data_IF_770996316343
#
_entry.id   IF_770996316343
#
_cell.length_a   1.000
_cell.length_b   1.000
_cell.length_c   1.000
_cell.angle_alpha   90.00
_cell.angle_beta   90.00
_cell.angle_gamma   90.00
#
_symmetry.space_group_name_H-M   'P 1'
#
loop_
_entity.id
_entity.type
_entity.pdbx_description
1 polymer ?
#
# COMPACT_ATOMS: atom_id res chain seq x y z
N UNK A 1 -37.12 32.63 -11.52
CA UNK A 1 -35.31 32.48 -11.37
C UNK A 1 -35.65 32.79 -9.81
N UNK A 2 -35.07 31.40 -9.59
CA UNK A 2 -34.46 31.17 -7.58
C UNK A 2 -33.56 30.12 -7.49
N UNK A 3 -32.65 30.75 -7.68
CA UNK A 3 -31.59 29.22 -6.81
C UNK A 3 -31.76 28.88 -5.42
N UNK A 4 -31.44 27.96 -4.93
CA UNK A 4 -31.30 27.64 -3.76
C UNK A 4 -30.25 27.77 -3.25
N UNK A 5 -29.73 28.70 -2.30
CA UNK A 5 -28.23 28.96 -1.62
C UNK A 5 -28.19 28.18 -0.87
N UNK A 6 -27.01 27.63 -0.85
CA UNK A 6 -25.72 26.45 -0.18
C UNK A 6 -25.90 27.25 1.43
N UNK A 7 -26.29 26.85 2.18
CA UNK A 7 -26.20 26.72 3.69
C UNK A 7 -24.93 26.02 3.91
N UNK A 8 -23.64 26.82 4.09
CA UNK A 8 -22.47 26.61 4.14
C UNK A 8 -22.57 26.17 5.94
N UNK A 9 -22.30 24.83 6.73
CA UNK A 9 -22.59 24.18 8.05
C UNK A 9 -21.44 24.88 8.72
N UNK A 10 -21.40 25.88 9.53
CA UNK A 10 -20.35 26.55 10.01
C UNK A 10 -19.64 25.60 11.74
N UNK A 11 -18.68 25.24 11.60
CA UNK A 11 -17.89 24.34 12.15
C UNK A 11 -18.81 24.49 13.71
N UNK A 12 -18.78 23.41 14.54
CA UNK A 12 -18.99 23.86 16.05
C UNK A 12 -17.25 23.95 16.55
N UNK A 13 -17.27 24.68 17.49
CA UNK A 13 -16.16 24.82 18.30
C UNK A 13 -16.27 23.32 19.17
N UNK A 14 -15.22 22.39 18.85
CA UNK A 14 -15.05 21.42 19.20
C UNK A 14 -14.42 20.95 21.10
N UNK A 15 -15.06 21.44 22.13
CA UNK A 15 -14.42 21.24 23.14
C UNK A 15 -13.06 19.72 23.16
N UNK A 16 -12.32 19.42 23.98
CA UNK A 16 -11.67 18.03 23.67
C UNK A 16 -12.28 16.87 24.41
N UNK A 17 -12.84 15.98 23.44
CA UNK A 17 -13.54 14.61 24.30
C UNK A 17 -12.21 13.56 25.05
N UNK A 18 -12.80 13.35 25.96
CA UNK A 18 -12.01 12.41 26.96
C UNK A 18 -11.33 10.70 26.32
N UNK A 19 -11.54 10.90 24.71
CA UNK A 19 -10.91 9.55 23.69
C UNK A 19 -9.97 9.46 23.03
N UNK A 20 -9.32 10.82 22.73
CA UNK A 20 -7.99 10.99 21.86
C UNK A 20 -7.11 10.33 22.62
N UNK A 21 -6.18 9.99 21.79
CA UNK A 21 -5.59 9.23 22.03
C UNK A 21 -4.22 10.25 22.36
N UNK A 22 -3.08 9.80 23.53
CA UNK A 22 -2.25 10.75 23.43
C UNK A 22 -1.33 11.08 22.73
N UNK A 23 -1.05 12.14 22.63
CA UNK A 23 0.05 13.12 21.95
C UNK A 23 1.19 12.27 22.03
N UNK A 24 1.59 12.06 20.48
CA UNK A 24 3.28 10.97 20.73
C UNK A 24 4.61 12.31 20.52
N UNK A 25 4.49 12.90 21.69
CA UNK A 25 5.62 14.03 22.15
C UNK A 25 6.97 14.48 21.58
N UNK A 26 7.68 12.84 21.47
CA UNK A 26 8.66 12.53 20.78
C UNK A 26 8.87 12.47 19.37
N UNK A 27 7.89 12.65 18.77
CA UNK A 27 7.26 12.48 17.30
C UNK A 27 7.41 14.01 16.73
N UNK A 28 6.52 13.96 17.52
CA UNK A 28 6.04 15.91 17.49
C UNK A 28 7.18 17.12 17.81
N UNK A 29 7.73 16.74 19.10
CA UNK A 29 9.19 17.62 19.01
C UNK A 29 10.34 17.37 17.61
N UNK A 30 10.45 15.89 17.66
CA UNK A 30 11.77 15.12 16.33
C UNK A 30 10.92 15.91 14.96
N UNK A 31 9.85 16.03 14.53
CA UNK A 31 9.16 16.67 13.22
C UNK A 31 9.16 17.78 13.19
N UNK A 32 8.83 18.99 14.40
CA UNK A 32 9.11 20.18 14.61
C UNK A 32 10.22 20.71 14.83
N UNK A 33 11.31 20.03 15.19
CA UNK A 33 12.81 20.96 15.55
C UNK A 33 13.25 20.44 14.23
N UNK A 34 13.04 19.09 13.01
CA UNK A 34 13.78 19.16 11.90
C UNK A 34 13.27 19.93 11.13
N UNK A 35 11.97 20.34 11.20
CA UNK A 35 11.42 21.32 10.01
C UNK A 35 11.54 22.76 10.29
N UNK A 36 11.91 23.19 11.61
CA UNK A 36 12.60 24.53 12.05
C UNK A 36 13.91 24.31 11.64
N UNK A 37 14.55 23.33 12.10
CA UNK A 37 16.02 23.38 11.98
C UNK A 37 16.54 23.49 10.09
N UNK A 38 15.61 23.34 9.35
CA UNK A 38 15.59 23.17 7.88
C UNK A 38 15.12 24.22 7.36
N UNK A 39 13.84 25.17 7.96
CA UNK A 39 13.82 26.39 7.55
C UNK A 39 14.76 27.26 7.41
N UNK A 40 15.50 27.27 9.27
CA UNK A 40 16.85 27.85 9.46
C UNK A 40 17.61 27.17 8.90
N UNK A 41 18.04 26.37 8.49
CA UNK A 41 19.44 26.07 7.00
C UNK A 41 19.25 26.60 6.11
N UNK A 42 17.45 26.59 5.52
CA UNK A 42 17.51 26.80 4.03
C UNK A 42 17.65 28.29 4.06
N UNK A 43 17.29 29.07 5.14
CA UNK A 43 17.64 30.85 5.51
C UNK A 43 19.28 31.18 5.35
N UNK A 44 20.05 29.98 5.99
CA UNK A 44 21.63 30.29 6.13
C UNK A 44 22.24 29.93 5.05
N UNK A 45 21.88 29.40 4.39
CA UNK A 45 22.30 27.86 3.14
C UNK A 45 21.52 27.86 1.91
N UNK A 46 21.21 29.32 1.40
CA UNK A 46 19.98 29.29 0.19
C UNK A 46 20.68 28.70 -1.06
N UNK A 47 19.63 28.26 -1.51
CA UNK A 47 20.26 28.02 -2.94
C UNK A 47 21.04 28.57 -4.08
N UNK A 48 20.99 29.40 -3.86
CA UNK A 48 22.14 30.03 -4.80
C UNK A 48 23.69 31.06 -3.74
N UNK A 49 23.95 30.17 -2.90
CA UNK A 49 24.31 30.77 -1.90
C UNK A 49 25.43 29.24 -1.85
N UNK A 50 24.96 27.95 -2.16
CA UNK A 50 25.94 26.68 -2.12
C UNK A 50 26.20 25.99 -3.64
N UNK A 51 27.53 25.45 -3.59
CA UNK A 51 27.74 24.50 -4.46
C UNK A 51 26.42 23.65 -5.39
N UNK A 52 26.72 23.66 -6.93
CA UNK A 52 25.91 23.00 -7.08
C UNK A 52 25.68 21.09 -6.54
N UNK A 53 27.11 20.72 -6.46
CA UNK A 53 27.83 19.52 -5.54
C UNK A 53 26.61 19.17 -4.37
N UNK A 54 26.37 20.35 -3.49
CA UNK A 54 25.60 20.18 -2.75
C UNK A 54 23.95 20.19 -2.83
N UNK A 55 23.55 20.25 -3.74
CA UNK A 55 22.16 20.48 -4.53
C UNK A 55 21.98 19.03 -5.46
N UNK A 56 22.98 18.52 -5.83
CA UNK A 56 22.77 16.84 -6.57
C UNK A 56 23.35 16.47 -5.24
N UNK A 57 23.86 16.56 -4.48
CA UNK A 57 24.11 15.57 -2.92
C UNK A 57 22.66 15.26 -2.31
N UNK A 58 21.98 16.71 -2.46
CA UNK A 58 20.24 16.43 -1.61
C UNK A 58 19.30 15.86 -3.17
N UNK A 59 19.64 16.31 -3.81
CA UNK A 59 18.73 15.26 -4.93
C UNK A 59 18.95 13.95 -5.24
N UNK A 60 20.16 13.29 -4.70
CA UNK A 60 20.96 12.17 -4.68
C UNK A 60 20.04 11.38 -3.55
N UNK A 61 20.17 12.12 -2.39
CA UNK A 61 19.82 11.53 -1.06
C UNK A 61 18.59 11.36 -1.07
N UNK A 62 17.88 12.43 -1.54
CA UNK A 62 16.00 12.13 -1.80
C UNK A 62 15.81 11.18 -2.34
N UNK A 63 16.66 10.69 -3.67
CA UNK A 63 16.02 10.15 -4.80
C UNK A 63 16.47 8.70 -4.51
N UNK A 64 17.69 8.27 -4.02
CA UNK A 64 18.09 7.31 -3.63
C UNK A 64 17.17 6.57 -2.50
N UNK A 65 17.02 7.63 -1.58
CA UNK A 65 16.34 6.83 -0.34
C UNK A 65 14.55 6.88 -0.56
N UNK A 66 14.16 7.53 -1.85
CA UNK A 66 13.38 7.58 -2.14
C UNK A 66 12.93 6.21 -2.80
N UNK A 67 13.57 5.74 -3.47
CA UNK A 67 13.58 4.63 -4.64
C UNK A 67 13.62 3.32 -3.69
N UNK A 68 14.67 3.61 -2.78
CA UNK A 68 14.85 2.23 -1.51
C UNK A 68 13.47 2.41 -0.42
N UNK A 69 12.50 2.91 -0.43
CA UNK A 69 11.04 2.80 -0.01
C UNK A 69 10.59 2.17 -0.85
N UNK A 70 10.46 2.38 -2.14
CA UNK A 70 9.40 1.80 -3.31
C UNK A 70 10.01 1.24 -4.09
N UNK A 71 10.99 0.73 -4.12
CA UNK A 71 11.60 -0.93 -4.78
C UNK A 71 11.77 -2.00 -3.38
N UNK A 72 12.25 -1.07 -2.20
CA UNK A 72 12.66 -1.94 -1.58
C UNK A 72 11.38 -2.23 -0.37
N UNK A 73 10.60 -1.18 0.37
CA UNK A 73 10.27 -1.43 1.88
C UNK A 73 8.58 -2.03 0.83
N UNK A 74 7.98 -1.28 -0.30
CA UNK A 74 6.91 -1.15 -0.69
C UNK A 74 6.76 -2.82 -1.29
N UNK A 75 7.65 -2.60 -2.97
CA UNK A 75 7.46 -3.94 -3.59
C UNK A 75 8.06 -5.10 -3.25
N UNK A 76 8.69 -4.83 -2.79
CA UNK A 76 9.78 -6.26 -3.00
C UNK A 76 9.15 -6.70 -1.04
N UNK A 77 9.35 -6.23 -0.17
CA UNK A 77 9.08 -6.21 0.84
C UNK A 77 7.68 -6.75 1.20
N UNK A 78 6.42 -5.28 1.36
CA UNK A 78 5.66 -5.75 1.84
C UNK A 78 4.78 -6.27 0.88
N UNK A 79 4.78 -6.01 -0.32
CA UNK A 79 4.04 -6.52 -1.61
C UNK A 79 4.34 -8.12 -2.10
N UNK A 80 5.53 -8.40 -1.94
CA UNK A 80 6.63 -9.52 -2.54
C UNK A 80 5.83 -10.19 -4.06
N UNK A 81 6.22 -8.52 -4.68
CA UNK A 81 5.99 -8.71 -5.92
C UNK A 81 7.24 -9.15 -6.62
N UNK A 82 8.13 -9.40 -6.60
CA UNK A 82 9.51 -10.14 -7.20
C UNK A 82 10.68 -10.46 -6.09
N UNK A 83 11.31 -11.29 -6.36
CA UNK A 83 12.46 -11.86 -5.52
C UNK A 83 13.74 -10.52 -5.91
N UNK A 84 14.73 -10.71 -4.91
CA UNK A 84 15.71 -9.94 -5.07
C UNK A 84 17.37 -10.73 -4.53
N UNK A 85 18.03 -10.24 -5.57
CA UNK A 85 19.41 -11.30 -4.88
C UNK A 85 20.07 -10.24 -3.25
N UNK A 86 20.52 -11.13 -2.84
CA UNK A 86 21.31 -11.01 -1.42
C UNK A 86 21.81 -9.41 -1.71
N UNK A 87 22.82 -9.26 -2.19
CA UNK A 87 23.22 -7.64 -2.43
C UNK A 87 22.49 -6.82 -2.70
N UNK A 88 20.93 -6.77 -3.62
CA UNK A 88 20.10 -5.76 -3.91
C UNK A 88 18.96 -5.72 -2.60
N UNK A 89 19.14 -6.80 -1.84
CA UNK A 89 18.65 -6.94 -0.38
C UNK A 89 19.06 -5.88 0.56
N UNK A 90 20.64 -5.76 0.67
CA UNK A 90 21.58 -5.02 1.21
C UNK A 90 21.44 -3.70 1.31
N UNK A 91 21.56 -3.36 -0.06
CA UNK A 91 21.88 -1.87 -0.78
C UNK A 91 20.40 -1.38 -0.69
N UNK A 92 19.28 -1.77 -1.12
CA UNK A 92 17.96 -1.17 -0.52
C UNK A 92 17.62 -0.57 1.12
N UNK A 93 18.30 -2.05 1.74
CA UNK A 93 17.65 -2.22 3.30
C UNK A 93 18.76 -1.14 4.05
N UNK A 94 19.99 -0.70 3.36
CA UNK A 94 21.14 0.43 3.69
C UNK A 94 20.16 1.98 2.98
N UNK A 95 20.34 2.31 2.16
CA UNK A 95 19.88 3.07 1.64
C UNK A 95 18.15 3.72 2.06
N UNK A 96 17.14 2.68 2.28
CA UNK A 96 16.02 2.93 2.73
C UNK A 96 15.47 3.34 4.07
N UNK A 97 16.97 2.82 5.19
CA UNK A 97 17.12 3.33 6.69
C UNK A 97 17.58 5.15 6.32
N UNK A 98 17.68 5.72 5.36
CA UNK A 98 18.36 7.25 4.71
C UNK A 98 16.73 7.83 4.65
N UNK A 99 15.85 7.36 4.27
CA UNK A 99 14.61 7.79 4.34
C UNK A 99 13.96 8.06 5.59
N UNK A 100 14.34 7.91 6.75
CA UNK A 100 14.01 7.78 7.93
C UNK A 100 12.84 6.97 8.33
N UNK A 101 11.68 6.66 7.42
CA UNK A 101 10.55 6.31 7.78
C UNK A 101 10.48 5.33 8.38
N UNK A 102 11.64 4.42 9.05
CA UNK A 102 11.46 3.38 9.93
C UNK A 102 12.00 2.18 9.46
N UNK A 103 12.09 1.16 10.33
CA UNK A 103 13.11 -0.44 9.92
C UNK A 103 12.06 -0.81 8.86
N UNK A 104 12.54 -1.38 8.11
CA UNK A 104 11.37 -2.62 6.58
C UNK A 104 10.96 -3.50 7.75
N UNK A 105 11.00 -4.18 9.00
CA UNK A 105 10.38 -4.92 9.85
C UNK A 105 8.48 -4.02 9.92
N UNK A 106 8.87 -3.00 10.44
CA UNK A 106 8.05 -2.01 10.98
C UNK A 106 7.07 -1.46 10.19
N UNK A 107 7.83 -0.85 8.85
CA UNK A 107 7.24 -0.02 7.98
C UNK A 107 6.50 -0.98 7.02
N UNK A 108 6.60 -2.20 6.87
CA UNK A 108 5.70 -3.28 5.85
C UNK A 108 4.41 -4.14 7.09
N UNK A 109 5.23 -4.10 8.06
CA UNK A 109 3.61 -4.30 9.19
C UNK A 109 2.98 -2.98 9.10
N UNK A 110 3.02 -1.96 9.24
CA UNK A 110 2.11 -1.13 8.87
C UNK A 110 1.53 -1.16 7.55
N UNK A 111 2.12 -1.27 6.74
CA UNK A 111 1.77 -0.90 4.88
C UNK A 111 0.91 -2.30 4.80
N UNK A 112 1.39 -3.86 5.00
CA UNK A 112 0.56 -4.11 4.98
C UNK A 112 -0.96 -4.38 6.10
N UNK A 113 -1.02 -3.71 7.07
CA UNK A 113 -2.07 -3.72 7.74
C UNK A 113 -2.47 -2.66 7.27
N UNK A 114 -2.39 -1.39 6.70
CA UNK A 114 -3.17 -0.42 5.98
C UNK A 114 -3.51 -0.86 4.30
N UNK A 115 -3.36 -1.62 3.70
CA UNK A 115 -3.67 -2.51 2.81
C UNK A 115 -4.85 -3.85 3.46
N UNK A 116 -4.33 -4.28 4.26
CA UNK A 116 -5.50 -5.49 4.92
C UNK A 116 -6.57 -4.51 5.64
N UNK A 117 -7.42 -3.32 5.91
CA UNK A 117 -7.85 -2.99 6.56
C UNK A 117 -8.23 -1.12 6.06
N UNK A 118 -8.16 -1.10 4.58
CA UNK A 118 -7.87 -0.05 3.76
C UNK A 118 -9.93 -0.05 4.45
N UNK A 119 -9.95 1.21 4.73
CA UNK A 119 -11.29 2.21 4.58
C UNK A 119 -12.20 1.04 5.80
N UNK A 120 -11.55 0.25 6.93
CA UNK A 120 -12.70 -0.24 7.85
C UNK A 120 -12.37 1.22 9.38
N UNK A 121 -13.67 1.43 9.55
CA UNK A 121 -14.18 2.15 10.56
C UNK A 121 -13.48 1.88 11.95
N UNK A 122 -13.03 1.12 12.34
CA UNK A 122 -12.83 0.57 13.69
C UNK A 122 -11.54 0.26 13.86
N UNK A 123 -10.97 -0.71 12.62
CA UNK A 123 -9.25 -1.31 13.17
C UNK A 123 -8.72 -0.57 11.92
N UNK A 124 -8.21 0.21 11.23
CA UNK A 124 -6.97 0.89 10.80
C UNK A 124 -6.16 1.25 11.97
N UNK A 125 -4.93 1.27 12.04
CA UNK A 125 -3.92 1.38 13.20
C UNK A 125 -3.73 2.63 14.09
N UNK A 126 -4.38 3.63 13.15
CA UNK A 126 -4.54 5.36 13.28
C UNK A 126 -5.60 5.67 13.55
N UNK A 127 -6.66 4.81 14.40
CA UNK A 127 -8.00 5.20 14.50
C UNK A 127 -7.94 5.88 16.15
N UNK A 128 -8.62 6.81 16.58
CA UNK A 128 -9.13 7.49 17.48
C UNK A 128 -10.69 6.80 18.08
N UNK A 129 -10.83 5.84 19.10
CA UNK A 129 -11.72 5.11 19.32
C UNK A 129 -12.99 5.87 20.36
N UNK A 130 -13.62 6.82 19.58
CA UNK A 130 -14.32 8.15 19.86
C UNK A 130 -15.51 8.53 18.61
N UNK A 131 -16.43 7.97 18.79
CA UNK A 131 -18.12 8.12 19.35
C UNK A 131 -18.96 6.98 18.78
N UNK A 132 -19.75 6.29 20.02
CA UNK A 132 -20.81 5.76 20.25
C UNK A 132 -22.14 6.31 20.63
N UNK A 133 -22.72 6.83 19.74
CA UNK A 133 -24.34 7.12 20.07
C UNK A 133 -25.01 7.60 18.70
N UNK A 134 -26.33 7.19 18.49
CA UNK A 134 -26.58 7.11 17.31
C UNK A 134 -26.73 7.85 16.25
N UNK A 135 -27.33 7.91 14.85
CA UNK A 135 -27.30 8.08 13.80
C UNK A 135 -25.66 8.43 13.12
N UNK A 136 -26.03 8.13 11.52
CA UNK A 136 -25.35 8.67 10.23
C UNK A 136 -23.89 7.86 10.22
N UNK A 137 -23.78 7.06 9.63
CA UNK A 137 -21.92 5.75 9.63
C UNK A 137 -22.14 6.77 8.42
N UNK A 138 -20.76 7.59 8.82
CA UNK A 138 -19.19 7.81 8.20
C UNK A 138 -18.60 6.88 8.23
N UNK A 139 -18.53 6.03 7.45
CA UNK A 139 -16.83 4.85 7.07
C UNK A 139 -16.10 5.74 7.30
N UNK A 140 -14.38 5.37 8.26
CA UNK A 140 -13.45 5.80 7.97
C UNK A 140 -12.81 5.15 6.79
N UNK A 141 -11.87 5.80 6.30
CA UNK A 141 -10.70 5.59 5.61
C UNK A 141 -9.84 5.64 5.93
N UNK A 142 -8.51 4.39 5.51
CA UNK A 142 -7.11 4.47 5.97
C UNK A 142 -6.56 5.81 6.06
N UNK A 143 -5.30 6.05 7.32
CA UNK A 143 -5.38 7.20 7.39
C UNK A 143 -5.63 8.85 7.14
N UNK A 144 -7.65 8.29 7.77
CA UNK A 144 -8.29 9.27 7.60
C UNK A 144 -8.47 10.54 6.55
N UNK A 145 -8.43 10.12 5.25
CA UNK A 145 -8.42 11.44 4.33
C UNK A 145 -10.34 12.01 4.93
N UNK A 146 -10.94 11.49 5.21
CA UNK A 146 -11.98 12.12 6.03
C UNK A 146 -11.88 13.39 6.42
N UNK A 147 -11.01 12.81 7.36
CA UNK A 147 -10.55 13.74 8.76
C UNK A 147 -9.77 15.25 8.07
N UNK A 148 -9.56 14.89 6.81
CA UNK A 148 -9.24 15.89 6.01
C UNK A 148 -7.67 16.00 5.50
N UNK A 149 -7.35 16.85 4.39
CA UNK A 149 -5.97 16.66 3.94
C UNK A 149 -5.04 16.93 5.02
N UNK A 150 -4.71 18.19 5.97
CA UNK A 150 -3.93 17.58 6.99
C UNK A 150 -3.34 17.02 7.66
N UNK A 151 -4.80 16.00 8.18
CA UNK A 151 -4.71 15.11 9.12
C UNK A 151 -3.76 13.72 8.45
N UNK A 152 -4.60 13.43 6.95
CA UNK A 152 -4.05 12.60 6.38
C UNK A 152 -2.34 13.08 5.82
N UNK A 153 -1.93 14.24 5.78
CA UNK A 153 -0.91 14.56 5.04
C UNK A 153 0.39 14.11 6.32
N UNK A 154 0.11 14.81 7.60
CA UNK A 154 0.87 15.14 8.95
C UNK A 154 0.39 14.98 9.78
N UNK A 155 -0.36 15.05 10.41
CA UNK A 155 -0.87 15.22 11.52
C UNK A 155 -1.71 13.94 12.70
N UNK A 156 -1.57 13.04 11.66
CA UNK A 156 -1.60 11.49 11.75
C UNK A 156 -0.01 11.00 12.97
N UNK A 157 0.66 11.93 12.47
CA UNK A 157 1.92 11.09 13.10
C UNK A 157 1.91 12.17 14.70
N UNK A 158 1.26 12.72 14.85
CA UNK A 158 0.99 13.48 16.44
C UNK A 158 0.47 12.81 17.22
N UNK A 159 -0.54 11.56 17.40
CA UNK A 159 -0.77 10.89 18.31
C UNK A 159 -0.16 9.24 18.16
N UNK A 160 -0.07 8.69 19.27
CA UNK A 160 0.22 7.20 19.38
C UNK A 160 -0.78 6.02 18.68
N UNK A 161 -0.35 5.51 17.64
CA UNK A 161 -1.13 4.22 17.03
C UNK A 161 -1.61 3.06 17.49
N UNK A 162 -2.59 2.80 17.61
CA UNK A 162 -3.00 1.58 17.99
C UNK A 162 -3.39 0.85 17.18
N UNK A 163 -2.34 -0.36 17.14
CA UNK A 163 -2.29 -1.80 16.55
C UNK A 163 -2.79 -2.81 16.47
N UNK A 164 -3.57 -2.90 17.05
CA UNK A 164 -5.06 -4.08 17.61
C UNK A 164 -4.87 -5.46 17.20
N UNK A 165 -5.24 -4.84 15.46
CA UNK A 165 -5.31 -6.29 14.68
C UNK A 165 -3.45 -6.79 14.10
N UNK A 166 -2.20 -6.52 14.76
CA UNK A 166 -1.09 -6.57 14.34
C UNK A 166 -0.92 -7.68 14.50
N UNK A 167 -1.35 -9.09 15.50
CA UNK A 167 -1.67 -10.17 15.40
C UNK A 167 -1.89 -10.63 14.12
N UNK A 168 -2.79 -10.38 13.09
CA UNK A 168 -3.38 -11.07 11.95
C UNK A 168 -2.57 -10.77 10.28
N UNK A 169 -1.34 -9.67 10.84
CA UNK A 169 -0.48 -9.73 9.71
C UNK A 169 0.97 -10.67 9.78
N UNK A 170 0.76 -11.25 8.40
CA UNK A 170 2.03 -11.97 8.47
C UNK A 170 3.24 -11.28 7.94
N UNK A 171 4.01 -11.99 9.23
CA UNK A 171 5.28 -11.52 9.34
C UNK A 171 6.61 -12.44 9.19
N UNK A 172 6.51 -13.41 9.19
CA UNK A 172 7.30 -15.02 9.25
C UNK A 172 8.48 -14.43 7.91
N UNK A 173 8.30 -14.05 6.73
CA UNK A 173 9.04 -13.31 5.77
C UNK A 173 10.07 -12.51 6.81
N UNK A 174 9.82 -11.79 6.75
CA UNK A 174 10.33 -10.21 7.61
C UNK A 174 10.99 -10.78 9.04
N UNK A 175 10.54 -11.85 9.37
CA UNK A 175 11.36 -12.27 10.69
C UNK A 175 12.83 -12.92 10.26
N UNK A 176 12.31 -13.88 8.90
CA UNK A 176 13.38 -14.82 8.68
C UNK A 176 14.46 -13.81 7.60
N UNK A 177 14.66 -13.13 7.23
CA UNK A 177 15.35 -12.22 6.24
C UNK A 177 16.51 -12.26 6.99
N UNK A 178 17.59 -12.35 7.04
CA UNK A 178 18.77 -11.45 7.96
C UNK A 178 18.83 -10.45 7.50
N UNK A 179 18.59 -9.85 6.52
CA UNK A 179 18.90 -8.33 6.19
C UNK A 179 18.17 -7.92 6.93
N UNK A 180 16.60 -7.66 6.91
CA UNK A 180 15.90 -7.81 7.80
C UNK A 180 15.89 -7.72 9.34
N UNK A 181 16.75 -8.50 9.75
CA UNK A 181 16.83 -9.01 11.35
C UNK A 181 17.78 -7.78 11.64
N UNK A 182 18.98 -7.38 11.10
CA UNK A 182 20.35 -6.83 11.26
C UNK A 182 19.52 -5.53 10.70
N UNK A 183 19.23 -4.96 9.88
CA UNK A 183 18.37 -3.65 9.58
C UNK A 183 17.64 -3.14 10.96
N UNK A 184 16.98 -4.36 11.30
CA UNK A 184 15.68 -3.81 11.87
C UNK A 184 16.65 -3.66 14.15
N UNK A 185 17.64 -4.29 13.59
CA UNK A 185 18.44 -4.65 15.34
C UNK A 185 19.27 -2.91 15.19
N UNK A 186 19.90 -2.87 13.99
CA UNK A 186 20.81 -1.83 13.87
C UNK A 186 20.24 0.00 13.24
N UNK A 187 18.55 -0.04 13.52
CA UNK A 187 18.07 0.72 11.99
C UNK A 187 17.97 2.37 13.23
N UNK A 188 18.48 2.21 14.38
CA UNK A 188 18.49 3.91 14.33
C UNK A 188 19.64 4.11 13.98
N UNK A 189 20.97 3.60 14.76
CA UNK A 189 22.37 4.27 14.26
C UNK A 189 22.76 4.48 12.76
N UNK A 190 22.20 3.38 12.19
CA UNK A 190 22.10 3.38 10.01
C UNK A 190 21.31 4.88 9.96
N UNK A 191 19.94 5.03 10.33
CA UNK A 191 19.36 5.74 9.92
C UNK A 191 19.56 7.69 10.31
N UNK A 192 20.48 7.75 11.51
CA UNK A 192 21.15 8.27 12.06
C UNK A 192 22.55 9.05 10.87
N UNK A 193 22.78 7.72 10.93
CA UNK A 193 24.62 8.05 9.89
C UNK A 193 23.71 8.26 8.24
N UNK A 194 22.83 7.55 7.63
CA UNK A 194 23.10 8.08 6.39
C UNK A 194 21.50 9.02 6.33
N UNK A 195 21.20 9.24 6.96
CA UNK A 195 20.18 10.56 7.00
C UNK A 195 21.53 11.66 7.52
N UNK A 196 21.78 11.64 8.57
CA UNK A 196 22.20 13.26 8.84
C UNK A 196 24.09 13.15 9.10
N UNK A 197 24.59 12.09 9.02
CA UNK A 197 26.30 12.59 9.57
C UNK A 197 27.11 11.75 8.14
N UNK A 198 26.11 10.99 6.66
CA UNK A 198 26.67 10.70 6.01
C UNK A 198 26.64 12.28 4.99
N UNK A 199 25.77 13.02 4.40
CA UNK A 199 25.48 14.20 3.48
C UNK A 199 26.51 15.23 4.18
N UNK A 200 26.40 15.70 5.72
CA UNK A 200 27.76 16.02 6.23
C UNK A 200 29.39 15.96 5.84
N UNK A 201 29.20 14.83 5.66
CA UNK A 201 30.50 14.46 5.63
C UNK A 201 31.25 14.41 3.99
N UNK A 202 30.18 13.55 3.16
CA UNK A 202 30.01 14.25 1.84
C UNK A 202 30.32 15.45 1.26
N UNK A 203 29.88 16.55 2.11
CA UNK A 203 29.45 18.16 1.64
C UNK A 203 30.42 18.75 2.34
N UNK A 204 31.82 17.93 2.96
CA UNK A 204 33.02 18.17 3.42
C UNK A 204 33.78 17.96 2.63
N UNK A 205 33.67 17.03 1.57
CA UNK A 205 34.50 17.06 0.12
C UNK A 205 34.83 18.21 -0.75
N UNK A 206 33.70 18.81 -0.50
CA UNK A 206 33.87 20.32 -1.10
C UNK A 206 33.59 21.30 -0.35
N UNK A 207 34.45 20.90 0.73
CA UNK A 207 34.28 22.25 2.16
C UNK A 207 33.03 22.48 2.27
N UNK A 208 32.13 21.85 1.84
CA UNK A 208 30.54 22.79 2.50
C UNK A 208 29.56 22.03 3.21
N UNK A 209 30.39 21.29 4.26
CA UNK A 209 30.30 20.22 5.45
C UNK A 209 28.69 20.56 6.15
N UNK A 210 28.74 22.06 6.37
CA UNK A 210 27.17 22.60 6.77
C UNK A 210 25.90 22.16 6.06
N UNK A 211 26.32 22.96 4.67
CA UNK A 211 25.73 22.78 3.26
C UNK A 211 24.84 21.64 3.26
N UNK A 212 26.09 20.83 3.16
CA UNK A 212 25.60 19.29 3.32
C UNK A 212 24.51 18.65 3.86
N UNK A 213 24.93 18.97 5.38
CA UNK A 213 24.01 18.90 6.83
C UNK A 213 22.59 19.35 6.19
N UNK A 214 22.24 20.64 5.33
CA UNK A 214 21.43 21.21 5.56
C UNK A 214 20.44 20.81 4.64
N UNK A 215 21.29 20.70 3.17
CA UNK A 215 20.29 20.16 2.20
C UNK A 215 20.24 18.55 1.52
N UNK A 216 21.99 17.80 1.67
CA UNK A 216 21.76 16.45 1.93
C UNK A 216 20.61 16.10 2.84
N UNK A 217 20.96 16.75 3.96
CA UNK A 217 20.38 16.05 5.53
C UNK A 217 19.17 16.39 6.20
N UNK A 218 18.62 17.31 5.95
CA UNK A 218 17.60 17.92 6.77
C UNK A 218 16.49 18.14 5.44
N UNK A 219 16.53 19.04 4.14
CA UNK A 219 15.95 18.91 3.20
C UNK A 219 15.64 17.77 2.48
N UNK A 220 16.59 17.27 2.23
CA UNK A 220 16.46 16.07 1.95
C UNK A 220 15.48 15.08 2.31
N UNK A 221 15.34 15.06 3.55
CA UNK A 221 14.60 14.27 4.63
C UNK A 221 12.74 14.88 4.28
N UNK A 222 12.64 16.11 4.38
CA UNK A 222 11.26 16.75 4.42
C UNK A 222 11.01 16.86 2.23
N UNK A 223 11.83 16.19 2.00
CA UNK A 223 11.31 16.25 0.55
C UNK A 223 10.99 15.02 0.35
N UNK A 224 11.50 13.36 0.92
CA UNK A 224 11.18 12.30 1.39
C UNK A 224 9.75 12.40 2.30
N UNK A 225 9.47 13.15 3.26
CA UNK A 225 8.52 12.83 4.10
C UNK A 225 7.10 13.32 3.38
N UNK A 226 7.18 14.64 2.97
CA UNK A 226 5.84 15.27 2.29
C UNK A 226 5.74 14.30 0.87
N UNK A 227 6.96 14.19 0.13
CA UNK A 227 6.35 13.18 -0.99
C UNK A 227 5.88 12.39 -0.34
N UNK A 228 6.09 10.98 0.57
CA UNK A 228 5.03 10.12 0.92
C UNK A 228 3.88 10.42 1.76
N UNK A 229 3.75 11.60 2.40
CA UNK A 229 2.78 11.91 2.82
C UNK A 229 2.24 12.45 1.78
N UNK A 230 1.97 13.16 0.67
CA UNK A 230 1.31 13.10 -0.74
C UNK A 230 0.69 12.17 -0.49
N UNK A 231 1.08 11.11 -0.96
CA UNK A 231 0.81 9.78 -1.17
C UNK A 231 -0.58 9.51 -0.12
N UNK A 232 -0.21 9.70 1.20
CA UNK A 232 -1.63 9.34 1.58
C UNK A 232 -2.38 10.74 1.75
N UNK A 233 -2.33 11.59 1.88
CA UNK A 233 -3.53 12.47 1.21
C UNK A 233 -4.35 12.92 0.36
N UNK A 234 -3.14 13.29 -0.60
CA UNK A 234 -3.46 14.03 -2.05
C UNK A 234 -3.93 12.69 -2.55
N UNK A 235 -3.67 11.66 -3.04
CA UNK A 235 -4.18 10.89 -3.93
C UNK A 235 -5.17 9.87 -3.30
N UNK A 236 -5.73 10.41 -1.82
CA UNK A 236 -7.13 9.84 -1.41
C UNK A 236 -8.28 11.07 -1.82
N UNK A 237 -7.34 12.09 -1.86
CA UNK A 237 -8.84 13.73 -2.24
C UNK A 237 -8.83 13.98 -3.54
N UNK A 238 -7.75 14.22 -4.07
CA UNK A 238 -7.75 14.61 -5.84
C UNK A 238 -7.18 13.69 -6.61
N UNK A 239 -8.14 13.26 -7.55
CA UNK A 239 -7.30 12.42 -8.78
C UNK A 239 -8.65 11.30 -9.80
N UNK A 240 -8.09 10.62 -10.24
CA UNK A 240 -9.14 9.60 -10.72
C UNK A 240 -8.94 8.10 -10.02
N UNK A 241 -10.21 7.77 -9.99
CA UNK A 241 -10.79 6.02 -9.70
C UNK A 241 -11.44 4.89 -10.83
N UNK A 242 -10.32 4.92 -11.80
CA UNK A 242 -10.79 3.93 -13.05
C UNK A 242 -10.62 2.64 -12.76
N UNK A 243 -10.12 1.70 -12.02
CA UNK A 243 -10.01 0.03 -11.82
C UNK A 243 -11.02 -0.33 -11.01
N UNK A 244 -11.08 0.67 -9.72
CA UNK A 244 -11.64 0.23 -8.16
C UNK A 244 -12.31 1.35 -8.00
N UNK A 245 -13.48 1.56 -7.30
CA UNK A 245 -13.82 2.65 -6.20
C UNK A 245 -14.11 1.65 -5.18
N UNK A 246 -13.72 0.56 -4.72
CA UNK A 246 -13.73 -0.07 -3.83
C UNK A 246 -13.14 0.83 -2.12
N UNK A 247 -11.77 1.58 -2.60
CA UNK A 247 -11.18 1.91 -1.55
C UNK A 247 -11.51 3.80 -2.43
N UNK A 248 -10.86 4.55 -1.47
CA UNK A 248 -10.26 6.41 -1.13
C UNK A 248 -9.39 6.51 -2.59
N UNK A 249 -8.73 5.30 -2.77
CA UNK A 249 -7.48 5.47 -3.40
C UNK A 249 -7.61 6.65 -4.66
N UNK A 250 -6.94 7.63 -5.32
CA UNK A 250 -7.02 8.29 -6.55
C UNK A 250 -5.47 8.45 -7.68
N UNK A 251 -6.11 8.46 -8.99
CA UNK A 251 -4.57 8.47 -9.29
C UNK A 251 -4.19 9.99 -9.85
N UNK A 252 -2.77 10.66 -9.69
CA UNK A 252 -2.62 11.45 -9.92
C UNK A 252 -0.91 11.66 -10.48
N UNK A 253 -0.88 12.49 -11.98
CA UNK A 253 0.39 12.85 -12.46
C UNK A 253 1.72 13.49 -11.19
N UNK A 254 0.90 14.41 -11.31
CA UNK A 254 1.71 15.29 -9.95
C UNK A 254 2.25 14.40 -9.13
N UNK A 255 1.43 14.14 -8.54
CA UNK A 255 2.44 12.95 -7.83
C UNK A 255 3.27 11.70 -7.96
N UNK A 256 2.74 11.27 -8.95
CA UNK A 256 3.49 10.11 -9.78
C UNK A 256 5.10 11.02 -9.87
N UNK A 257 4.96 12.05 -10.45
CA UNK A 257 6.15 12.40 -10.38
C UNK A 257 7.29 13.05 -9.36
N UNK A 258 6.38 13.56 -7.79
CA UNK A 258 6.59 13.66 -6.86
C UNK A 258 7.15 12.62 -6.35
N UNK A 259 6.68 11.44 -6.64
CA UNK A 259 6.99 9.75 -5.94
C UNK A 259 8.09 8.96 -6.37
N UNK A 260 8.29 9.20 -7.64
CA UNK A 260 9.17 8.25 -7.79
C UNK A 260 8.32 6.82 -8.91
N UNK A 261 6.76 7.20 -8.97
CA UNK A 261 6.42 6.52 -9.47
C UNK A 261 4.63 6.25 -8.54
N UNK A 262 4.73 6.27 -7.11
CA UNK A 262 3.78 5.04 -6.26
C UNK A 262 2.72 6.54 -6.54
N UNK A 263 2.65 7.77 -6.76
CA UNK A 263 1.41 8.48 -7.22
C UNK A 263 0.45 7.44 -8.32
N UNK A 264 1.53 6.48 -8.90
CA UNK A 264 -0.19 5.74 -9.41
C UNK A 264 -0.36 5.04 -8.58
N UNK A 265 -0.82 5.14 -7.51
CA UNK A 265 -2.03 4.41 -6.40
C UNK A 265 -3.10 4.36 -7.61
N UNK A 266 -3.50 5.01 -8.32
CA UNK A 266 -4.43 4.24 -9.80
C UNK A 266 -3.11 5.31 -10.79
N UNK A 267 -2.20 4.64 -11.92
CA UNK A 267 -2.35 5.50 -13.49
C UNK A 267 -1.92 3.58 -13.98
N UNK A 268 -1.41 3.52 -15.00
CA UNK A 268 -2.31 3.78 -16.76
C UNK A 268 -1.70 2.62 -17.36
N UNK A 269 -2.33 2.28 -18.72
CA UNK A 269 -2.03 2.21 -20.39
C UNK A 269 -3.14 1.93 -20.84
N UNK A 270 -3.27 2.36 -22.21
CA UNK A 270 -3.50 2.12 -23.78
C UNK A 270 -4.21 0.97 -23.56
N UNK A 271 -5.36 1.11 -23.86
CA UNK A 271 -6.37 -0.27 -24.55
C UNK A 271 -6.34 0.50 -25.74
N UNK A 272 -6.53 -0.52 -27.14
CA UNK A 272 -6.30 -0.41 -28.21
C UNK A 272 -7.81 -0.90 -28.49
N UNK A 273 -9.04 -0.22 -28.70
CA UNK A 273 -10.34 -0.36 -29.52
C UNK A 273 -10.64 0.72 -29.97
N UNK A 274 -11.24 0.29 -31.25
CA UNK A 274 -12.14 1.44 -32.45
C UNK A 274 -11.66 2.66 -32.37
N UNK A 275 -11.01 2.85 -33.34
CA UNK A 275 -10.39 4.44 -34.44
C UNK A 275 -11.14 5.68 -34.53
N UNK A 276 -12.55 5.56 -33.72
CA UNK A 276 -13.28 6.74 -33.67
C UNK A 276 -13.80 7.28 -32.70
N UNK A 277 -13.18 6.83 -31.06
CA UNK A 277 -13.53 7.02 -29.69
C UNK A 277 -12.26 8.19 -29.85
N UNK A 278 -12.76 9.29 -28.36
CA UNK A 278 -11.87 10.31 -28.40
C UNK A 278 -11.22 9.55 -27.21
N UNK A 279 -10.02 9.87 -27.00
CA UNK A 279 -8.94 9.86 -25.81
C UNK A 279 -9.12 9.66 -24.45
N UNK A 280 -9.71 9.04 -23.60
CA UNK A 280 -9.85 8.91 -22.03
C UNK A 280 -9.00 7.79 -20.82
N UNK A 281 -8.30 8.56 -19.69
CA UNK A 281 -7.41 7.78 -19.46
C UNK A 281 -7.79 7.03 -17.91
N UNK A 282 -7.54 6.34 -18.05
CA UNK A 282 -7.53 4.91 -16.65
C UNK A 282 -6.51 4.46 -16.16
N UNK A 283 -6.46 4.18 -14.84
CA UNK A 283 -5.72 4.04 -14.02
C UNK A 283 -5.40 3.15 -12.54
N UNK A 284 -4.38 2.51 -12.24
CA UNK A 284 -4.24 1.15 -11.62
C UNK A 284 -3.99 0.42 -9.96
N UNK A 285 -2.94 0.90 -9.39
CA UNK A 285 -2.35 0.43 -8.08
C UNK A 285 -2.77 -0.30 -7.18
N UNK A 286 -3.73 0.28 -6.68
CA UNK A 286 -4.57 -0.42 -5.23
C UNK A 286 -4.97 -1.47 -5.62
N UNK A 287 -6.14 -1.57 -6.67
CA UNK A 287 -6.62 -2.40 -7.37
C UNK A 287 -6.08 -4.12 -7.71
N UNK A 288 -4.33 -3.71 -7.54
CA UNK A 288 -3.62 -4.87 -8.27
C UNK A 288 -2.35 -4.59 -7.36
N UNK A 289 -2.26 -4.85 -5.94
CA UNK A 289 -1.32 -4.99 -5.20
C UNK A 289 0.10 -5.83 -4.86
N UNK A 290 -0.11 -6.92 -6.06
CA UNK A 290 0.95 -8.08 -6.16
C UNK A 290 1.20 -8.09 -7.36
N UNK A 291 1.36 -6.46 -8.69
CA UNK A 291 1.92 -6.52 -9.55
C UNK A 291 3.42 -5.39 -9.01
N UNK A 292 4.15 -5.86 -9.88
CA UNK A 292 5.69 -4.99 -9.93
C UNK A 292 5.50 -3.28 -9.79
N UNK A 293 4.53 -3.69 -10.88
CA UNK A 293 4.19 -2.08 -11.44
C UNK A 293 2.99 -1.43 -10.68
N UNK A 294 3.84 0.36 -11.01
CA UNK A 294 3.05 1.29 -10.43
C UNK A 294 1.90 1.65 -11.41
N UNK A 295 1.93 0.92 -12.99
CA UNK A 295 1.14 0.96 -14.09
C UNK A 295 1.94 0.16 -14.78
N UNK A 296 1.06 -0.61 -15.84
CA UNK A 296 0.63 -1.84 -16.94
C UNK A 296 2.59 -1.68 -17.86
N UNK A 297 2.44 -0.39 -18.71
CA UNK A 297 2.81 -0.46 -19.44
C UNK A 297 4.85 0.08 -19.42
N UNK A 298 5.21 -0.12 -20.29
CA UNK A 298 6.47 0.42 -20.40
C UNK A 298 6.95 2.20 -20.43
N UNK A 299 5.67 2.87 -20.88
CA UNK A 299 5.95 4.39 -20.84
C UNK A 299 5.38 4.95 -19.55
N UNK A 300 4.76 4.88 -18.80
CA UNK A 300 4.04 5.24 -17.31
C UNK A 300 4.88 5.76 -16.73
N UNK A 301 5.09 6.66 -15.96
CA UNK A 301 6.51 7.27 -15.23
C UNK A 301 6.44 6.20 -13.97
N UNK A 302 7.13 5.94 -13.90
CA UNK A 302 7.91 4.51 -12.86
C UNK A 302 8.82 4.19 -12.98
N UNK A 303 9.72 5.30 -12.67
CA UNK A 303 11.64 5.12 -12.64
C UNK A 303 11.55 3.48 -11.43
N UNK A 304 10.76 3.26 -10.76
CA UNK A 304 11.21 2.00 -9.43
C UNK A 304 11.19 0.89 -10.39
N UNK A 305 10.11 0.87 -11.67
CA UNK A 305 9.60 -0.08 -12.54
C UNK A 305 10.80 -0.41 -13.15
N UNK A 306 11.75 0.98 -14.19
CA UNK A 306 12.69 0.85 -14.78
C UNK A 306 13.70 0.54 -14.39
N UNK A 307 13.73 0.76 -12.84
CA UNK A 307 15.42 0.43 -11.79
C UNK A 307 15.28 -1.23 -11.74
N UNK A 308 13.84 -1.73 -11.49
CA UNK A 308 13.66 -3.52 -10.91
C UNK A 308 13.73 -4.01 -12.70
N UNK A 309 13.26 -3.75 -13.75
CA UNK A 309 13.25 -3.90 -14.81
C UNK A 309 14.96 -4.32 -15.42
N UNK A 310 15.81 -2.94 -15.50
CA UNK A 310 17.13 -2.92 -15.32
C UNK A 310 18.10 -4.19 -14.44
N UNK A 311 17.94 -4.23 -12.94
CA UNK A 311 17.88 -5.13 -12.20
C UNK A 311 17.65 -6.90 -12.52
N UNK A 312 16.54 -6.94 -13.54
CA UNK A 312 15.78 -7.95 -13.84
C UNK A 312 16.96 -8.44 -15.08
N UNK A 313 16.99 -8.04 -15.88
CA UNK A 313 17.74 -8.49 -16.79
C UNK A 313 19.39 -8.36 -16.91
N UNK A 314 19.85 -8.10 -15.67
CA UNK A 314 21.06 -7.94 -15.14
C UNK A 314 21.09 -9.53 -14.33
N UNK A 315 19.75 -10.28 -13.91
CA UNK A 315 19.76 -11.51 -12.99
C UNK A 315 19.68 -11.06 -11.70
N UNK A 316 19.84 -10.19 -11.59
CA UNK A 316 19.89 -9.63 -9.85
C UNK A 316 18.36 -9.38 -9.31
N UNK A 317 17.49 -9.99 -10.15
CA UNK A 317 16.07 -9.83 -9.54
C UNK A 317 15.25 -10.76 -10.35
N UNK A 318 14.16 -11.30 -10.09
CA UNK A 318 13.65 -12.69 -10.52
C UNK A 318 12.15 -12.95 -10.00
N UNK A 319 11.38 -13.16 -10.77
CA UNK A 319 10.11 -13.90 -10.30
C UNK A 319 9.25 -12.56 -10.20
N UNK A 320 9.34 -11.76 -11.37
CA UNK A 320 8.31 -10.51 -11.34
C UNK A 320 6.73 -10.72 -11.77
N UNK A 321 6.10 -10.32 -10.50
CA UNK A 321 4.59 -10.58 -10.96
C UNK A 321 3.96 -9.49 -11.60
N UNK A 322 2.56 -10.07 -11.75
CA UNK A 322 1.95 -9.04 -12.78
C UNK A 322 0.59 -9.32 -12.80
N UNK A 323 -0.27 -8.77 -12.76
CA UNK A 323 -1.96 -8.75 -12.80
C UNK A 323 -2.19 -9.28 -14.55
N UNK A 324 -3.19 -10.18 -14.70
CA UNK A 324 -3.11 -10.40 -16.10
C UNK A 324 -4.18 -9.51 -17.14
N UNK A 325 -3.48 -9.40 -18.31
CA UNK A 325 -4.50 -8.48 -18.86
C UNK A 325 -5.88 -8.66 -19.43
N UNK A 326 -6.70 -9.43 -18.57
CA UNK A 326 -7.59 -9.81 -18.64
C UNK A 326 -8.58 -8.91 -17.61
N UNK A 327 -7.67 -9.17 -16.99
CA UNK A 327 -8.42 -8.29 -15.04
C UNK A 327 -8.40 -7.13 -15.22
N UNK A 328 -7.69 -6.52 -16.34
CA UNK A 328 -7.34 -4.98 -16.22
C UNK A 328 -8.12 -4.38 -17.58
N UNK A 329 -8.15 -5.27 -18.44
CA UNK A 329 -9.10 -4.66 -19.50
C UNK A 329 -10.98 -5.11 -19.00
N UNK A 330 -11.01 -5.84 -17.89
CA UNK A 330 -12.62 -6.18 -17.39
C UNK A 330 -12.86 -4.83 -16.35
N UNK A 331 -11.81 -4.49 -15.40
CA UNK A 331 -12.06 -3.91 -14.10
C UNK A 331 -12.61 -2.22 -14.24
N UNK A 332 -11.09 -2.13 -15.92
CA UNK A 332 -11.45 -0.74 -16.57
C UNK A 332 -13.62 -0.89 -17.30
N UNK A 333 -13.49 -1.83 -17.68
CA UNK A 333 -14.92 -2.28 -18.63
C UNK A 333 -16.24 -1.68 -17.57
N UNK A 334 -15.95 -2.46 -16.08
CA UNK A 334 -17.14 -2.36 -15.05
C UNK A 334 -16.50 -0.89 -14.75
N UNK A 335 -15.73 -0.13 -14.48
CA UNK A 335 -16.06 0.79 -13.84
C UNK A 335 -16.34 1.86 -15.20
N UNK A 336 -16.15 2.19 -16.41
CA UNK A 336 -16.61 2.32 -17.46
C UNK A 336 -18.57 2.13 -17.64
N UNK A 337 -18.84 1.03 -17.50
CA UNK A 337 -20.10 0.88 -16.99
C UNK A 337 -20.73 1.30 -15.93
N UNK A 338 -20.32 1.15 -15.04
CA UNK A 338 -20.72 2.06 -13.91
C UNK A 338 -20.89 3.23 -13.99
N UNK A 339 -19.99 4.38 -14.90
CA UNK A 339 -19.80 5.58 -14.98
C UNK A 339 -21.44 5.88 -16.00
N UNK A 340 -21.23 5.11 -16.46
CA UNK A 340 -21.75 6.05 -18.22
C UNK A 340 -22.87 5.41 -18.20
N UNK A 341 -23.54 3.97 -17.35
CA UNK A 341 -24.92 3.75 -17.33
C UNK A 341 -25.79 3.36 -15.96
N UNK A 342 -24.88 3.93 -15.01
CA UNK A 342 -25.09 3.61 -13.47
C UNK A 342 -25.67 2.45 -13.32
N UNK A 343 -25.61 1.48 -13.53
CA UNK A 343 -25.61 -0.20 -13.50
C UNK A 343 -23.81 -0.83 -12.46
N UNK A 344 -25.28 -0.69 -11.61
CA UNK A 344 -23.95 -1.24 -10.65
C UNK A 344 -23.84 -3.19 -10.09
N UNK A 345 -24.96 -3.32 -11.09
CA UNK A 345 -25.11 -4.87 -10.89
C UNK A 345 -24.40 -5.80 -10.67
N UNK A 346 -24.42 -7.14 -9.82
CA UNK A 346 -23.21 -8.19 -10.04
C UNK A 346 -23.38 -8.61 -11.01
N UNK A 347 -22.36 -9.63 -11.26
CA UNK A 347 -22.58 -10.32 -12.12
C UNK A 347 -23.83 -11.16 -11.53
N UNK A 348 -24.90 -11.81 -12.14
CA UNK A 348 -25.98 -12.87 -11.73
C UNK A 348 -24.88 -14.23 -11.14
N UNK A 349 -24.85 -14.42 -10.45
CA UNK A 349 -23.99 -15.97 -9.79
C UNK A 349 -24.46 -17.11 -9.78
N UNK A 350 -25.01 -17.36 -11.31
CA UNK A 350 -25.45 -18.99 -11.04
C UNK A 350 -24.52 -20.08 -11.75
N UNK A 351 -24.75 -20.46 -10.49
CA UNK A 351 -24.30 -21.97 -9.99
C UNK A 351 -24.77 -23.38 -11.20
N UNK A 352 -24.44 -23.44 -12.26
CA UNK A 352 -25.16 -24.80 -13.06
C UNK A 352 -24.01 -25.94 -12.88
N UNK A 353 -23.17 -25.84 -11.85
CA UNK A 353 -22.26 -26.87 -11.68
C UNK A 353 -22.69 -28.16 -10.77
N UNK A 354 -21.82 -28.45 -10.36
CA UNK A 354 -22.28 -30.02 -9.49
C UNK A 354 -22.34 -29.24 -7.88
N UNK A 355 -23.24 -30.21 -7.32
CA UNK A 355 -23.85 -30.30 -6.00
C UNK A 355 -22.84 -30.93 -5.35
N UNK A 356 -22.38 -31.02 -4.39
CA UNK A 356 -21.62 -31.89 -3.26
C UNK A 356 -21.98 -32.04 -1.64
N UNK A 357 -22.21 -33.11 -1.26
CA UNK A 357 -22.08 -33.52 0.00
C UNK A 357 -20.98 -33.19 0.99
N UNK A 358 -20.91 -33.15 2.23
CA UNK A 358 -19.44 -33.24 3.36
C UNK A 358 -18.85 -34.38 2.92
N UNK A 359 -18.95 -35.60 2.77
CA UNK A 359 -18.37 -36.18 2.56
C UNK A 359 -18.10 -36.62 0.78
N UNK A 360 -18.24 -36.56 -0.21
CA UNK A 360 -18.13 -36.07 -1.64
C UNK A 360 -16.67 -35.48 -1.37
N UNK A 361 -16.73 -33.95 -0.96
CA UNK A 361 -15.74 -33.04 -0.38
C UNK A 361 -14.44 -33.60 0.07
N UNK A 362 -14.86 -34.41 1.31
CA UNK A 362 -13.77 -34.74 1.83
C UNK A 362 -13.25 -35.77 1.46
N UNK A 363 -13.77 -36.69 0.16
CA UNK A 363 -12.91 -37.19 -0.46
C UNK A 363 -12.06 -36.73 -1.27
N UNK A 364 -12.84 -36.10 -2.18
CA UNK A 364 -11.75 -34.74 -3.11
C UNK A 364 -10.72 -34.23 -2.63
N UNK A 365 -11.30 -33.92 -1.24
CA UNK A 365 -10.13 -33.64 -1.03
C UNK A 365 -8.40 -34.29 -0.08
N UNK A 366 -8.51 -35.22 -0.19
CA UNK A 366 -7.96 -36.69 0.31
C UNK A 366 -7.23 -37.00 -1.38
N UNK A 367 -7.93 -37.40 -2.44
CA UNK A 367 -7.81 -38.10 -3.30
C UNK A 367 -6.09 -37.31 -4.20
N UNK A 368 -5.79 -36.03 -3.70
CA UNK A 368 -4.29 -35.48 -4.10
C UNK A 368 -3.35 -35.27 -3.09
N UNK A 369 -2.45 -35.59 -3.11
CA UNK A 369 -1.47 -35.10 -1.88
C UNK A 369 -1.43 -33.46 -1.83
N UNK A 370 -1.55 -32.76 -1.04
CA UNK A 370 -1.01 -31.43 -1.37
C UNK A 370 -2.34 -30.05 -2.24
N UNK A 371 -3.39 -31.13 -2.68
CA UNK A 371 -4.50 -30.27 -2.91
C UNK A 371 -5.15 -29.25 -2.00
N UNK A 372 -5.50 -28.57 -1.96
CA UNK A 372 -5.93 -27.30 -1.03
C UNK A 372 -7.45 -26.63 -1.39
N UNK A 373 -8.48 -26.98 -0.63
CA UNK A 373 -9.65 -26.79 -0.84
C UNK A 373 -10.06 -25.67 0.28
N UNK A 374 -10.30 -24.13 0.39
CA UNK A 374 -11.18 -23.88 0.74
C UNK A 374 -13.02 -23.82 1.05
N UNK A 375 -13.71 -23.46 1.79
CA UNK A 375 -15.14 -23.04 1.38
C UNK A 375 -14.84 -21.88 1.84
N UNK A 376 -16.07 -21.08 1.06
CA UNK A 376 -16.69 -19.68 0.70
C UNK A 376 -17.59 -19.57 0.56
N UNK A 377 -18.98 -19.00 0.87
CA UNK A 377 -20.29 -18.35 0.32
C UNK A 377 -20.99 -19.88 -0.23
N UNK A 378 -20.91 -21.11 0.74
CA UNK A 378 -21.35 -22.42 0.65
C UNK A 378 -20.75 -23.07 -0.66
N UNK A 379 -19.93 -22.70 -1.25
CA UNK A 379 -18.74 -23.37 -2.54
C UNK A 379 -17.52 -24.15 -1.69
N UNK A 380 -17.41 -25.25 -2.66
CA UNK A 380 -16.17 -25.69 -2.52
C UNK A 380 -14.61 -25.35 -3.65
N UNK A 381 -13.52 -24.52 -3.31
CA UNK A 381 -12.81 -23.97 -4.41
C UNK A 381 -11.76 -24.52 -4.21
N UNK A 382 -11.36 -24.96 -5.24
CA UNK A 382 -9.97 -25.83 -5.57
C UNK A 382 -9.09 -24.39 -5.92
N UNK A 383 -8.15 -23.85 -4.37
CA UNK A 383 -6.95 -22.62 -4.46
C UNK A 383 -6.03 -23.57 -4.65
N UNK A 384 -5.80 -24.80 -4.89
CA UNK A 384 -4.34 -25.73 -5.66
C UNK A 384 -3.10 -25.12 -6.49
N UNK A 385 -4.05 -24.37 -7.78
CA UNK A 385 -3.58 -23.76 -8.51
C UNK A 385 -2.97 -22.33 -8.54
N UNK A 386 -3.66 -22.05 -7.79
CA UNK A 386 -3.77 -20.41 -6.97
C UNK A 386 -2.58 -20.50 -5.88
N UNK A 387 -2.17 -21.18 -4.81
CA UNK A 387 -1.64 -21.27 -4.12
C UNK A 387 -0.08 -20.61 -4.00
N UNK A 388 0.81 -20.69 -5.08
CA UNK A 388 1.84 -19.86 -4.88
C UNK A 388 1.70 -18.12 -6.27
N UNK A 389 0.10 -18.19 -6.12
CA UNK A 389 0.18 -16.30 -6.88
C UNK A 389 -0.68 -15.99 -5.69
N UNK A 390 -1.50 -16.52 -4.64
CA UNK A 390 -2.45 -15.67 -3.44
C UNK A 390 -1.24 -14.92 -2.98
N UNK A 391 -1.45 -13.35 -3.05
CA UNK A 391 -1.21 -12.56 -2.41
C UNK A 391 -0.89 -12.56 -0.73
N UNK A 392 -1.78 -13.30 0.27
CA UNK A 392 -1.74 -13.50 1.33
C UNK A 392 -0.79 -15.11 2.17
N UNK A 393 0.18 -15.47 0.41
CA UNK A 393 0.58 -16.54 0.84
C UNK A 393 -0.04 -18.16 0.89
N UNK A 394 0.90 -19.27 1.15
CA UNK A 394 0.50 -20.46 0.81
C UNK A 394 -0.04 -21.05 2.38
N UNK A 395 0.92 -20.18 3.13
CA UNK A 395 0.42 -20.45 5.10
C UNK A 395 -0.65 -20.17 4.72
N UNK A 396 -1.67 -19.80 4.34
CA UNK A 396 -2.74 -18.69 5.14
C UNK A 396 -3.91 -19.45 4.43
N UNK A 397 -3.65 -19.78 3.08
CA UNK A 397 -4.87 -20.61 2.71
C UNK A 397 -4.48 -22.09 2.87
N UNK A 398 -3.66 -22.74 3.18
CA UNK A 398 -3.47 -24.19 4.08
C UNK A 398 -3.90 -24.11 5.18
N UNK A 399 -4.47 -22.98 5.60
CA UNK A 399 -4.61 -22.62 7.70
C UNK A 399 -6.10 -22.90 7.42
N UNK A 400 -7.16 -22.48 6.09
CA UNK A 400 -8.41 -22.70 5.83
C UNK A 400 -8.46 -23.85 5.43
N UNK A 401 -7.82 -24.88 4.89
CA UNK A 401 -7.93 -25.73 3.87
C UNK A 401 -8.76 -27.16 4.45
N UNK A 402 -10.12 -27.35 3.91
CA UNK A 402 -10.65 -28.73 4.35
C UNK A 402 -9.51 -29.95 4.03
N UNK A 403 -9.25 -30.75 5.21
CA UNK A 403 -8.18 -31.74 5.26
C UNK A 403 -7.90 -32.03 6.74
N UNK A 404 -7.67 -30.80 7.73
CA UNK A 404 -7.13 -31.22 8.44
C UNK A 404 -8.02 -31.09 9.91
N UNK A 405 -9.20 -30.13 9.84
CA UNK A 405 -9.98 -30.45 11.20
C UNK A 405 -11.21 -31.37 10.43
N UNK A 406 -11.56 -31.38 9.24
CA UNK A 406 -13.15 -31.66 8.68
C UNK A 406 -14.13 -31.03 9.41
N UNK A 407 -14.41 -30.26 10.10
CA UNK A 407 -15.18 -29.34 10.63
C UNK A 407 -15.69 -28.04 10.53
N UNK A 408 -17.03 -27.59 10.75
CA UNK A 408 -18.14 -26.68 9.93
C UNK A 408 -17.36 -25.31 10.82
N UNK A 409 -16.81 -25.07 11.91
CA UNK A 409 -16.57 -24.21 12.07
C UNK A 409 -14.96 -23.44 11.16
N UNK A 410 -14.73 -24.77 11.12
CA UNK A 410 -13.34 -23.79 9.90
C UNK A 410 -13.89 -23.45 8.99
N UNK A 411 -14.73 -23.44 8.50
CA UNK A 411 -15.50 -23.01 7.00
C UNK A 411 -16.28 -21.68 7.26
N UNK A 412 -16.97 -21.19 8.26
CA UNK A 412 -16.99 -19.95 8.91
C UNK A 412 -16.27 -19.62 9.35
N UNK A 413 -15.05 -19.74 10.12
CA UNK A 413 -13.88 -18.98 9.64
C UNK A 413 -13.23 -18.44 8.54
N UNK A 414 -13.12 -19.54 7.10
CA UNK A 414 -12.92 -19.13 6.14
C UNK A 414 -13.75 -17.77 5.63
N UNK A 415 -14.95 -17.97 5.81
CA UNK A 415 -16.04 -17.21 5.35
C UNK A 415 -15.50 -15.38 5.51
N UNK A 416 -15.53 -15.32 7.22
CA UNK A 416 -15.31 -14.44 7.88
C UNK A 416 -13.34 -13.93 7.75
N UNK A 417 -12.91 -14.95 7.40
CA UNK A 417 -11.33 -14.37 6.70
C UNK A 417 -11.26 -14.05 5.55
N UNK A 418 -12.58 -13.97 4.69
CA UNK A 418 -12.48 -13.61 3.19
C UNK A 418 -13.62 -12.20 3.09
N UNK A 419 -14.49 -12.20 4.23
CA UNK A 419 -15.39 -11.47 3.62
C UNK A 419 -15.40 -10.14 5.05
N UNK A 420 -14.40 -9.57 4.96
CA UNK A 420 -13.95 -8.36 5.84
C UNK A 420 -13.25 -8.61 7.37
N UNK A 421 -13.75 -10.04 8.00
CA UNK A 421 -12.87 -10.32 9.44
C UNK A 421 -11.71 -10.11 9.58
N UNK A 422 -11.21 -11.29 8.61
CA UNK A 422 -9.59 -10.76 8.25
C UNK A 422 -9.10 -9.79 7.09
N UNK A 423 -9.62 -10.15 5.99
CA UNK A 423 -9.55 -9.64 4.88
C UNK A 423 -10.67 -8.71 4.38
N UNK A 424 -10.99 -7.98 3.41
CA UNK A 424 -12.26 -7.67 2.64
C UNK A 424 -11.93 -7.52 1.29
N UNK A 425 -12.03 -8.70 0.72
CA UNK A 425 -11.67 -8.95 -0.59
C UNK A 425 -11.97 -7.96 -1.75
N UNK A 426 -11.52 -7.86 -2.52
CA UNK A 426 -12.29 -6.56 -3.65
C UNK A 426 -12.74 -7.61 -5.07
N UNK A 427 -13.55 -6.72 -5.59
CA UNK A 427 -14.37 -7.33 -6.64
C UNK A 427 -13.79 -8.55 -7.20
N UNK A 428 -12.46 -8.02 -7.99
CA UNK A 428 -11.66 -9.07 -8.81
C UNK A 428 -11.14 -10.30 -7.68
N UNK A 429 -10.99 -9.71 -6.85
CA UNK A 429 -10.74 -11.10 -5.82
C UNK A 429 -11.82 -12.29 -5.61
N UNK A 430 -12.74 -11.73 -5.35
CA UNK A 430 -14.33 -12.20 -5.56
C UNK A 430 -14.71 -12.58 -6.76
N UNK A 431 -14.24 -12.44 -7.80
CA UNK A 431 -14.30 -13.17 -8.87
C UNK A 431 -13.52 -14.26 -9.32
N UNK A 432 -12.05 -14.20 -8.80
CA UNK A 432 -10.91 -15.27 -9.06
C UNK A 432 -11.34 -16.33 -8.18
N UNK A 433 -12.08 -15.98 -6.90
CA UNK A 433 -12.71 -17.04 -6.18
C UNK A 433 -13.96 -17.80 -7.11
N UNK A 434 -14.98 -17.12 -7.35
CA UNK A 434 -15.89 -17.54 -8.15
C UNK A 434 -15.04 -18.73 -9.44
N UNK A 435 -14.62 -18.35 -9.92
CA UNK A 435 -13.86 -18.78 -11.04
C UNK A 435 -12.92 -20.50 -10.79
N UNK A 436 -12.49 -20.24 -9.40
CA UNK A 436 -11.77 -21.72 -8.84
C UNK A 436 -12.99 -22.21 -8.69
N UNK A 437 -14.20 -22.54 -7.74
CA UNK A 437 -15.30 -23.07 -7.65
C UNK A 437 -15.29 -24.75 -8.12
N UNK A 438 -15.38 -25.27 -7.44
CA UNK A 438 -15.64 -27.01 -8.11
C UNK A 438 -17.25 -27.19 -7.60
N UNK A 439 -17.76 -26.66 -6.63
CA UNK A 439 -18.68 -27.23 -6.30
C UNK A 439 -19.34 -26.28 -5.62
N UNK A 440 -21.15 -26.43 -5.24
CA UNK A 440 -21.74 -26.27 -4.81
C UNK A 440 -22.09 -26.34 -3.28
N UNK A 441 -22.29 -26.64 -2.04
CA UNK A 441 -22.36 -27.45 -1.01
C UNK A 441 -23.92 -27.38 -0.62
N UNK A 442 -23.89 -28.58 -0.28
CA UNK A 442 -25.33 -29.07 0.65
C UNK A 442 -25.17 -29.60 2.01
N UNK A 443 -26.11 -29.55 3.16
CA UNK A 443 -25.96 -30.04 4.21
C UNK A 443 -26.09 -31.92 4.22
#
# INVERSE_FOLDING_TARGET
MSTPRSRFATCPDTAISPNDPPIWWSTTIFMTLIHLAALLGVYSFPPWSVTRETLLLCFGAWAMSGHAITIGYHRLYSHKTFRATYGVRVILAVLGAGAFQGSIKVWCLRHRMHHRFTDDPVHDPYVLHGLSGDNLLIASPSYAATRGVFYSHIGWLFYKPTYERLNLIERDDLESDPVVRIQHKYYIPLAFFLGFVCPAFLGSLWHETMAGFVWGGLVARIFIWHSAFLVNSLAHWNGLQPYSDEDTSRGNFILALLTGGEGSHNFHVRAVANPKEKETNLFYQHAFPHDFRSGPSSTDWDPSKWVILGLHKLGLVSGLRRASDDDLVEAVHYMRKKNELGITEPEVDTWNGEIWNIDKLKRFAREKTGRCIVLIDGFAIDVTPYLGEHPGGVNLLRKYSVGLSGDIDAWHQADWAFSGGMNNHSRAARRRMRELRVAKLVD
#
